data_IF_163218875139
#
_entry.id   IF_163218875139
#
_cell.length_a   1.000
_cell.length_b   1.000
_cell.length_c   1.000
_cell.angle_alpha   90.00
_cell.angle_beta   90.00
_cell.angle_gamma   90.00
#
_symmetry.space_group_name_H-M   'P 1'
#
loop_
_entity.id
_entity.type
_entity.pdbx_description
1 polymer ?
#
# COMPACT_ATOMS: atom_id res chain seq x y z
N UNK A 1 -48.96 14.95 -8.24
CA UNK A 1 -48.35 14.76 -9.87
C UNK A 1 -47.15 14.47 -9.30
N UNK A 2 -46.35 13.92 -9.36
CA UNK A 2 -45.29 12.87 -9.05
C UNK A 2 -44.13 13.87 -10.25
N UNK A 3 -42.59 14.20 -9.63
CA UNK A 3 -41.94 14.73 -10.21
C UNK A 3 -40.94 13.03 -10.18
N UNK A 4 -40.53 12.68 -11.77
CA UNK A 4 -40.00 11.02 -11.12
C UNK A 4 -38.50 12.12 -12.05
N UNK A 5 -37.81 12.79 -11.69
CA UNK A 5 -36.31 12.47 -11.45
C UNK A 5 -35.66 11.56 -11.72
N UNK A 6 -35.34 11.25 -12.81
CA UNK A 6 -34.53 9.79 -13.27
C UNK A 6 -33.41 10.05 -12.85
N UNK A 7 -32.87 9.00 -11.77
CA UNK A 7 -31.22 9.31 -11.19
C UNK A 7 -30.27 9.16 -12.28
N UNK A 8 -30.15 8.86 -13.18
CA UNK A 8 -29.35 7.89 -14.46
C UNK A 8 -28.88 9.19 -15.10
N UNK A 9 -27.59 9.12 -15.18
CA UNK A 9 -27.28 10.39 -16.35
C UNK A 9 -27.54 9.85 -18.05
N UNK A 10 -28.15 10.58 -18.95
CA UNK A 10 -28.16 10.31 -20.47
C UNK A 10 -27.44 9.19 -21.15
N UNK A 11 -28.01 8.36 -21.94
CA UNK A 11 -27.13 7.31 -22.38
C UNK A 11 -25.92 7.17 -23.09
N UNK A 12 -25.70 9.33 -23.30
CA UNK A 12 -24.18 9.22 -23.87
C UNK A 12 -22.82 8.70 -22.67
N UNK A 13 -23.56 9.19 -21.77
CA UNK A 13 -22.60 9.10 -20.53
C UNK A 13 -22.00 7.19 -20.49
N UNK A 14 -23.19 6.72 -20.89
CA UNK A 14 -22.42 5.12 -20.42
C UNK A 14 -21.71 4.49 -21.10
N UNK A 15 -21.93 5.09 -22.89
CA UNK A 15 -20.85 4.65 -23.77
C UNK A 15 -19.17 4.87 -23.43
N UNK A 16 -18.82 6.00 -22.65
CA UNK A 16 -17.48 6.29 -22.42
C UNK A 16 -16.61 5.79 -21.33
N UNK A 17 -17.54 5.22 -20.48
CA UNK A 17 -17.10 4.51 -19.45
C UNK A 17 -16.72 2.78 -19.49
N UNK A 18 -17.61 2.78 -20.72
CA UNK A 18 -17.34 1.21 -21.00
C UNK A 18 -16.18 1.46 -22.15
N UNK A 19 -15.88 2.32 -22.91
CA UNK A 19 -14.90 2.08 -23.66
C UNK A 19 -13.10 2.12 -22.78
N UNK A 20 -12.86 2.83 -21.53
CA UNK A 20 -12.16 2.89 -20.82
C UNK A 20 -11.61 1.44 -20.46
N UNK A 21 -12.32 0.26 -19.99
CA UNK A 21 -12.26 -0.95 -19.23
C UNK A 21 -12.09 -2.08 -20.62
N UNK A 22 -12.21 -1.82 -21.61
CA UNK A 22 -12.22 -2.93 -22.51
C UNK A 22 -10.99 -2.86 -23.32
N UNK A 23 -10.10 -1.71 -23.33
CA UNK A 23 -9.08 -1.31 -24.09
C UNK A 23 -7.51 -2.38 -23.67
N UNK A 24 -7.28 -3.22 -22.40
CA UNK A 24 -6.26 -3.59 -22.37
C UNK A 24 -5.91 -5.10 -22.82
N UNK A 25 -6.95 -6.14 -23.45
CA UNK A 25 -6.92 -7.14 -23.62
C UNK A 25 -6.45 -7.43 -25.13
N UNK A 26 -5.27 -6.29 -25.98
CA UNK A 26 -5.51 -7.20 -27.13
C UNK A 26 -4.00 -6.27 -27.34
N UNK A 27 -2.67 -6.98 -27.34
CA UNK A 27 -1.55 -7.17 -28.39
C UNK A 27 0.01 -7.90 -27.47
N UNK A 28 -0.36 -9.24 -27.81
CA UNK A 28 0.32 -10.07 -27.69
C UNK A 28 0.93 -10.33 -29.16
N UNK A 29 2.74 -9.68 -29.32
CA UNK A 29 3.52 -10.31 -30.24
C UNK A 29 3.68 -9.20 -31.41
N UNK A 30 4.75 -8.62 -31.62
CA UNK A 30 6.00 -8.52 -32.87
C UNK A 30 6.51 -6.96 -32.82
N UNK A 31 7.59 -6.99 -32.58
CA UNK A 31 8.51 -5.79 -33.13
C UNK A 31 9.18 -4.82 -32.40
N UNK A 32 10.37 -5.06 -32.09
CA UNK A 32 11.76 -4.60 -30.98
C UNK A 32 12.04 -3.03 -31.60
N UNK A 33 10.94 -2.18 -31.63
CA UNK A 33 11.87 -0.88 -31.92
C UNK A 33 10.91 0.22 -31.53
N UNK A 34 10.48 1.19 -30.48
CA UNK A 34 9.84 1.95 -30.20
C UNK A 34 9.41 2.50 -29.30
N UNK A 35 9.38 1.99 -27.74
CA UNK A 35 9.33 1.95 -26.94
C UNK A 35 9.34 3.61 -26.01
N UNK A 36 8.89 4.36 -26.69
CA UNK A 36 8.85 5.99 -26.32
C UNK A 36 7.43 6.49 -27.29
N UNK A 37 6.33 6.02 -26.93
CA UNK A 37 5.03 6.65 -27.51
C UNK A 37 3.66 6.21 -26.96
N UNK A 38 3.44 5.21 -25.55
CA UNK A 38 2.26 4.69 -25.34
C UNK A 38 1.74 5.49 -23.97
N UNK A 39 2.40 6.11 -23.32
CA UNK A 39 2.13 7.27 -22.36
C UNK A 39 0.96 8.27 -22.61
N UNK A 40 1.02 8.95 -23.37
CA UNK A 40 0.20 9.93 -23.60
C UNK A 40 -0.83 10.03 -23.89
N UNK A 41 -1.75 9.05 -23.53
CA UNK A 41 -3.18 9.42 -23.76
C UNK A 41 -4.07 8.02 -21.95
N UNK A 42 -3.31 8.09 -21.39
CA UNK A 42 -3.84 7.63 -19.93
C UNK A 42 -3.50 8.80 -18.59
N UNK A 43 -2.89 9.44 -18.65
CA UNK A 43 -2.31 10.60 -17.61
C UNK A 43 -3.41 11.20 -17.82
N UNK A 44 -4.89 10.98 -16.95
CA UNK A 44 -5.53 12.20 -16.47
C UNK A 44 -5.47 13.38 -15.92
N UNK A 45 -5.72 14.38 -16.34
CA UNK A 45 -5.36 15.91 -15.44
C UNK A 45 -5.60 15.95 -14.00
N UNK A 46 -3.98 15.71 -13.11
CA UNK A 46 -3.45 16.03 -12.20
C UNK A 46 -2.34 15.51 -12.30
N UNK A 47 -1.39 15.95 -10.95
CA UNK A 47 0.26 15.85 -10.63
C UNK A 47 0.73 14.85 -10.72
N UNK A 48 0.87 13.68 -11.31
CA UNK A 48 1.33 12.06 -11.40
C UNK A 48 0.51 10.94 -11.31
N UNK A 49 0.55 9.74 -11.52
CA UNK A 49 -0.72 9.17 -11.81
C UNK A 49 -0.44 8.12 -13.17
N UNK A 50 -1.39 7.08 -13.41
CA UNK A 50 -1.48 6.24 -14.52
C UNK A 50 -0.58 4.66 -14.39
N UNK A 51 -0.42 4.02 -15.34
CA UNK A 51 -0.30 2.79 -15.40
C UNK A 51 1.62 2.43 -14.44
N UNK A 52 0.70 2.49 -13.04
CA UNK A 52 2.02 2.37 -11.87
C UNK A 52 2.43 0.56 -11.94
N UNK A 53 3.69 0.31 -11.63
CA UNK A 53 4.38 -1.21 -11.13
C UNK A 53 4.51 -1.32 -9.09
N UNK A 54 3.91 -1.75 -8.52
CA UNK A 54 4.68 -1.91 -7.52
C UNK A 54 4.35 -2.95 -6.35
N UNK A 55 5.79 -2.91 -5.54
CA UNK A 55 5.54 -4.03 -5.00
C UNK A 55 4.51 -4.43 -3.51
N UNK A 56 4.10 -5.54 -3.80
CA UNK A 56 2.99 -5.83 -2.60
C UNK A 56 2.60 -6.88 -2.19
N UNK A 57 2.14 -7.03 -1.29
CA UNK A 57 1.57 -8.37 -0.60
C UNK A 57 0.61 -9.04 -1.70
N UNK A 58 1.07 -10.05 -1.74
CA UNK A 58 0.20 -11.45 -2.41
C UNK A 58 -1.73 -11.43 -2.29
N UNK A 59 -2.26 -10.86 -3.05
CA UNK A 59 -3.91 -11.01 -2.91
C UNK A 59 -4.12 -12.74 -3.19
N UNK A 60 -4.37 -13.67 -2.23
CA UNK A 60 -4.29 -15.30 -2.31
C UNK A 60 -5.69 -15.19 -2.30
N UNK A 61 -6.95 -14.50 -2.01
CA UNK A 61 -8.82 -14.80 -2.42
C UNK A 61 -9.20 -13.44 -2.36
N UNK A 62 -10.37 -14.14 -2.80
CA UNK A 62 -11.36 -13.12 -2.57
C UNK A 62 -11.28 -11.71 -3.88
N UNK A 63 -12.16 -11.07 -3.66
CA UNK A 63 -12.71 -9.86 -4.77
C UNK A 63 -11.61 -8.88 -5.12
N UNK A 64 -10.84 -8.75 -4.44
CA UNK A 64 -9.78 -7.71 -4.44
C UNK A 64 -9.02 -7.61 -5.49
N UNK A 65 -9.09 -6.68 -6.50
CA UNK A 65 -7.85 -7.23 -7.90
C UNK A 65 -6.46 -7.10 -7.61
N UNK A 66 -6.05 -6.84 -6.66
CA UNK A 66 -4.38 -6.63 -6.49
C UNK A 66 -3.84 -6.86 -4.80
N UNK A 67 -2.41 -7.37 -4.80
CA UNK A 67 -1.71 -6.93 -3.53
C UNK A 67 -2.05 -5.58 -3.17
N UNK A 68 -1.55 -5.27 -1.71
CA UNK A 68 -1.67 -3.87 -1.15
C UNK A 68 0.26 -3.48 -1.19
N UNK A 69 0.48 -2.31 -1.50
CA UNK A 69 1.70 -2.05 -2.16
C UNK A 69 2.32 -2.10 -0.17
N UNK A 70 3.32 -2.13 -0.75
CA UNK A 70 4.72 -2.62 0.59
C UNK A 70 5.30 -0.91 0.80
N UNK A 71 5.38 -0.75 2.31
CA UNK A 71 6.11 0.71 1.91
C UNK A 71 7.68 0.01 3.02
N UNK A 72 8.53 0.37 2.11
CA UNK A 72 9.97 0.07 2.40
C UNK A 72 10.03 0.85 3.79
N UNK A 73 10.89 -0.07 4.88
CA UNK A 73 11.35 0.46 6.29
C UNK A 73 12.70 0.70 6.25
N UNK A 74 13.27 1.72 7.39
CA UNK A 74 14.35 1.72 7.78
C UNK A 74 14.11 1.00 9.44
N UNK A 75 14.97 0.76 10.16
CA UNK A 75 15.19 0.91 11.61
C UNK A 75 16.52 1.55 12.11
N UNK A 76 15.62 2.84 13.20
CA UNK A 76 16.72 3.79 13.40
C UNK A 76 18.09 3.35 14.71
N UNK A 77 18.95 4.09 14.76
CA UNK A 77 20.03 3.90 15.55
C UNK A 77 19.26 3.50 17.48
N UNK A 78 18.48 3.99 17.33
CA UNK A 78 17.90 4.07 18.70
C UNK A 78 16.20 2.87 19.00
N UNK A 79 15.95 2.35 17.59
CA UNK A 79 15.11 1.01 17.85
C UNK A 79 13.51 1.14 16.91
N UNK A 80 13.31 2.64 17.16
CA UNK A 80 12.00 3.06 15.73
C UNK A 80 12.33 2.87 14.26
N UNK A 81 10.98 2.29 14.25
CA UNK A 81 10.81 1.95 12.72
C UNK A 81 10.33 3.22 11.74
N UNK A 82 11.13 3.68 10.73
CA UNK A 82 10.95 4.75 9.79
C UNK A 82 10.01 4.05 8.22
N UNK A 83 8.72 4.51 8.07
CA UNK A 83 8.63 3.94 6.56
C UNK A 83 9.41 4.79 5.65
N UNK A 84 10.86 4.48 4.67
CA UNK A 84 10.89 5.20 3.73
C UNK A 84 10.29 5.94 2.61
N UNK A 85 10.09 7.20 2.51
CA UNK A 85 9.47 7.96 1.45
C UNK A 85 10.47 8.12 0.36
N UNK A 86 10.15 7.88 -0.97
CA UNK A 86 10.62 8.11 -1.98
C UNK A 86 11.72 9.70 -2.34
N UNK A 87 12.66 9.22 -2.73
CA UNK A 87 13.54 10.89 -3.17
C UNK A 87 12.73 12.05 -4.10
N UNK A 88 12.44 12.90 -3.40
CA UNK A 88 11.36 13.86 -3.84
C UNK A 88 12.47 14.46 -5.16
N UNK A 89 11.89 14.93 -6.25
CA UNK A 89 12.27 15.89 -7.24
C UNK A 89 11.15 16.36 -7.97
N UNK A 90 11.88 16.66 -9.22
CA UNK A 90 11.20 17.57 -10.46
C UNK A 90 10.94 16.59 -11.86
N UNK A 91 9.71 17.06 -12.27
CA UNK A 91 9.75 15.46 -13.47
C UNK A 91 9.35 17.06 -14.47
N UNK A 92 9.68 17.28 -15.79
CA UNK A 92 8.61 18.39 -16.75
C UNK A 92 8.08 17.26 -17.80
N UNK A 93 6.74 17.64 -17.50
CA UNK A 93 5.82 16.45 -18.40
C UNK A 93 4.82 17.45 -19.29
N UNK A 94 4.93 17.26 -20.63
CA UNK A 94 3.78 18.78 -21.71
C UNK A 94 4.46 19.84 -21.40
N UNK A 95 5.16 20.18 -21.20
CA UNK A 95 5.74 21.47 -20.55
C UNK A 95 5.84 22.09 -19.23
N UNK A 96 4.91 21.09 -18.34
CA UNK A 96 4.49 21.73 -17.11
C UNK A 96 5.57 21.03 -16.10
N UNK A 97 6.13 21.74 -15.00
CA UNK A 97 6.63 21.29 -14.10
C UNK A 97 5.69 20.63 -13.20
N UNK A 98 6.52 19.06 -12.60
CA UNK A 98 5.55 18.68 -11.40
C UNK A 98 6.63 18.27 -10.54
N UNK A 99 6.29 18.07 -9.53
CA UNK A 99 6.96 17.56 -8.19
C UNK A 99 6.58 15.98 -8.07
N UNK A 100 7.37 14.80 -8.16
CA UNK A 100 7.21 13.57 -7.90
C UNK A 100 8.39 13.31 -6.82
N UNK A 101 7.80 12.07 -6.40
CA UNK A 101 8.79 11.29 -5.18
C UNK A 101 8.68 9.70 -6.17
N UNK A 102 10.29 9.98 -6.31
CA UNK A 102 10.67 8.33 -6.94
C UNK A 102 12.33 8.03 -6.82
N UNK A 103 12.64 7.20 -6.24
CA UNK A 103 14.04 6.25 -6.13
C UNK A 103 14.07 5.45 -7.23
N UNK A 104 15.00 5.25 -8.50
CA UNK A 104 15.28 4.43 -9.07
C UNK A 104 16.22 3.41 -8.80
N UNK A 105 15.57 1.93 -9.03
CA UNK A 105 17.15 0.66 -8.49
C UNK A 105 17.10 0.92 -6.91
N UNK A 106 16.33 0.99 -6.18
CA UNK A 106 15.82 1.30 -4.88
C UNK A 106 16.75 0.34 -3.74
N UNK A 107 17.75 0.85 -3.15
CA UNK A 107 18.53 -0.35 -2.52
C UNK A 107 19.35 -1.17 -3.50
N UNK A 108 19.38 -0.98 -5.16
CA UNK A 108 20.18 -1.89 -5.96
C UNK A 108 19.40 -3.13 -6.50
N UNK A 109 17.64 -2.61 -5.89
CA UNK A 109 17.01 -4.35 -5.99
C UNK A 109 16.45 -4.41 -7.68
N UNK A 110 16.64 -3.36 -8.57
CA UNK A 110 16.00 -3.38 -9.75
C UNK A 110 14.92 -2.41 -9.79
N UNK A 111 14.61 -2.88 -8.51
CA UNK A 111 12.91 -1.99 -8.70
C UNK A 111 12.94 -0.16 -8.79
N UNK A 112 12.13 0.71 -9.50
CA UNK A 112 11.94 1.78 -8.97
C UNK A 112 10.70 2.02 -8.13
N UNK A 113 10.82 2.11 -7.19
CA UNK A 113 10.30 2.79 -5.48
C UNK A 113 9.91 3.62 -6.05
N UNK A 114 7.91 4.39 -5.75
CA UNK A 114 7.65 6.10 -6.27
C UNK A 114 6.47 5.82 -5.05
N UNK A 115 6.04 7.27 -4.75
CA UNK A 115 5.19 7.19 -4.17
C UNK A 115 3.88 7.25 -4.68
N UNK A 116 3.18 6.93 -5.97
CA UNK A 116 2.59 6.77 -7.15
C UNK A 116 1.76 5.27 -6.12
N UNK A 117 2.56 4.44 -5.53
CA UNK A 117 2.37 3.03 -5.46
C UNK A 117 1.45 3.42 -4.11
N UNK A 118 0.96 4.30 -3.48
CA UNK A 118 -0.29 4.45 -2.59
C UNK A 118 -1.13 5.44 -3.44
N UNK A 119 -1.19 6.00 -4.47
CA UNK A 119 -1.82 6.90 -4.78
C UNK A 119 -3.33 6.04 -5.39
N UNK A 120 -3.92 5.15 -4.29
CA UNK A 120 -5.59 4.54 -4.64
C UNK A 120 -6.42 5.08 -3.24
N UNK A 121 -7.36 4.73 -3.18
CA UNK A 121 -8.59 4.14 -2.56
C UNK A 121 -8.75 6.02 -2.05
N UNK A 122 -8.32 6.89 -2.04
CA UNK A 122 -8.81 8.36 -1.68
C UNK A 122 -7.38 8.83 -1.28
N UNK A 123 -6.49 8.07 -0.74
CA UNK A 123 -4.93 8.48 -0.62
C UNK A 123 -4.34 9.37 -1.72
N UNK A 124 -4.71 9.06 -2.64
CA UNK A 124 -3.94 10.53 -3.49
C UNK A 124 -4.45 11.66 -3.41
N UNK A 125 -5.25 11.93 -2.10
CA UNK A 125 -5.27 12.93 -2.01
C UNK A 125 -5.10 13.95 -0.64
N UNK A 126 -4.46 12.88 0.33
CA UNK A 126 -4.17 13.09 1.42
C UNK A 126 -3.27 13.54 1.49
N UNK A 127 -2.78 15.03 1.93
CA UNK A 127 -1.27 15.44 2.89
C UNK A 127 -0.05 14.74 3.32
N UNK A 128 -0.38 13.70 3.50
CA UNK A 128 0.63 12.72 3.70
C UNK A 128 1.38 12.64 2.67
N UNK A 129 0.71 12.45 1.60
CA UNK A 129 1.48 11.58 0.11
C UNK A 129 1.88 12.67 -0.72
N UNK A 130 1.96 14.09 -0.06
CA UNK A 130 2.42 14.71 -1.00
C UNK A 130 4.04 14.63 -1.52
N UNK A 131 4.83 15.24 -2.31
CA UNK A 131 6.57 15.21 -1.94
C UNK A 131 6.92 16.06 -1.54
N UNK A 132 6.29 17.30 -1.48
CA UNK A 132 6.80 18.27 -0.54
C UNK A 132 6.60 18.32 1.14
N UNK A 133 5.49 17.00 1.61
CA UNK A 133 5.34 17.08 2.82
C UNK A 133 6.10 16.84 3.97
N UNK A 134 6.34 17.47 4.91
CA UNK A 134 7.23 17.73 5.77
C UNK A 134 6.93 16.38 6.66
N UNK A 135 7.76 15.34 6.83
CA UNK A 135 7.18 14.33 8.01
C UNK A 135 8.58 13.38 8.35
N UNK A 136 8.72 12.66 9.47
CA UNK A 136 9.90 12.56 9.90
C UNK A 136 9.58 10.86 10.17
N UNK A 137 8.68 10.66 9.25
CA UNK A 137 8.27 8.92 8.71
C UNK A 137 7.98 7.96 9.45
N UNK A 138 8.25 8.52 11.18
CA UNK A 138 8.12 6.92 11.83
C UNK A 138 6.53 6.79 11.95
N UNK A 139 6.37 5.28 11.78
CA UNK A 139 5.40 4.54 11.82
C UNK A 139 5.04 5.03 13.86
N UNK A 140 3.31 5.56 13.54
CA UNK A 140 2.72 5.77 14.85
C UNK A 140 1.64 5.17 15.46
N UNK A 141 1.56 4.79 16.12
CA UNK A 141 0.62 4.14 17.07
C UNK A 141 -1.06 4.68 16.78
N UNK A 142 -2.58 4.44 15.98
CA UNK A 142 -3.07 5.26 16.40
C UNK A 142 -4.06 5.70 17.51
N UNK A 143 -4.96 5.91 17.57
CA UNK A 143 -5.52 6.30 19.09
C UNK A 143 -6.38 4.65 19.57
N UNK A 144 -6.75 4.22 18.41
CA UNK A 144 -7.37 2.28 18.81
C UNK A 144 -6.63 1.68 18.36
N UNK A 145 -5.22 1.18 18.14
CA UNK A 145 -4.52 0.04 17.87
C UNK A 145 -5.40 -1.16 17.73
N UNK A 146 -5.17 -2.25 17.19
CA UNK A 146 -6.42 -2.99 17.02
C UNK A 146 -5.78 -4.26 17.71
N UNK A 147 -4.81 -4.21 18.48
CA UNK A 147 -3.76 -5.17 19.04
C UNK A 147 -4.20 -5.08 20.68
N UNK A 148 -4.59 -5.86 21.56
CA UNK A 148 -4.38 -5.66 22.87
C UNK A 148 -3.13 -5.14 23.59
N UNK A 149 -2.22 -5.91 23.50
CA UNK A 149 -0.85 -5.60 23.43
C UNK A 149 -0.36 -4.07 22.90
N UNK A 150 -0.66 -3.63 22.22
CA UNK A 150 -0.41 -2.70 21.36
C UNK A 150 -1.43 -1.52 21.89
N UNK A 151 -2.08 -1.60 22.64
CA UNK A 151 -3.36 -0.88 23.51
C UNK A 151 -2.54 -0.99 24.99
N UNK A 152 -2.27 -1.78 25.13
CA UNK A 152 -0.79 -1.50 27.05
C UNK A 152 -0.11 -0.60 26.88
N UNK A 153 0.94 -0.78 25.81
CA UNK A 153 2.08 -0.47 25.43
C UNK A 153 2.20 0.89 25.71
N UNK A 154 1.07 1.49 24.08
CA UNK A 154 1.54 2.74 23.45
C UNK A 154 0.02 3.77 23.72
N UNK A 155 0.34 5.38 23.73
CA UNK A 155 -0.47 6.00 23.40
C UNK A 155 -0.90 6.30 22.18
N UNK A 156 -1.46 7.56 21.68
CA UNK A 156 -1.95 7.59 20.42
C UNK A 156 -1.08 8.80 19.96
N UNK A 157 -0.14 8.18 18.92
CA UNK A 157 0.97 8.84 18.20
C UNK A 157 2.24 8.61 18.89
N UNK A 158 2.36 7.79 19.54
CA UNK A 158 3.90 7.21 19.84
C UNK A 158 4.64 6.43 18.76
N UNK A 159 5.42 6.29 18.98
CA UNK A 159 6.04 5.67 17.95
C UNK A 159 6.60 4.25 18.02
N UNK A 160 6.16 3.58 16.94
CA UNK A 160 6.78 1.79 17.14
C UNK A 160 8.54 1.72 17.31
N UNK A 161 8.67 0.87 18.20
CA UNK A 161 9.71 0.55 18.44
C UNK A 161 9.98 -1.17 18.59
N UNK A 162 11.53 -2.00 17.62
CA UNK A 162 11.34 -2.94 17.41
C UNK A 162 11.34 -3.82 18.90
N UNK A 163 11.51 -3.61 20.27
CA UNK A 163 12.04 -4.22 21.15
C UNK A 163 10.52 -4.47 22.15
N UNK A 164 9.34 -3.92 21.27
CA UNK A 164 8.01 -4.52 21.34
C UNK A 164 7.30 -5.10 20.68
N UNK A 165 8.22 -5.82 19.74
CA UNK A 165 8.21 -6.86 18.83
C UNK A 165 9.10 -8.18 19.26
N UNK A 166 10.03 -8.45 20.73
CA UNK A 166 10.89 -9.22 20.90
C UNK A 166 10.31 -10.81 20.79
N UNK A 167 9.24 -10.65 21.51
CA UNK A 167 8.55 -11.97 21.62
C UNK A 167 7.92 -13.08 20.15
N UNK A 168 8.20 -12.25 19.13
CA UNK A 168 7.32 -12.30 17.74
C UNK A 168 7.30 -13.81 17.35
N UNK A 169 8.56 -14.57 17.89
CA UNK A 169 8.43 -16.31 17.20
C UNK A 169 7.77 -16.70 18.32
N UNK A 170 7.00 -16.50 19.70
CA UNK A 170 6.08 -16.91 20.32
C UNK A 170 4.49 -16.56 20.43
N UNK A 171 4.58 -14.87 20.11
CA UNK A 171 3.19 -14.44 20.24
C UNK A 171 2.14 -14.92 19.62
N UNK A 172 0.99 -15.05 19.64
CA UNK A 172 -0.49 -14.86 19.36
C UNK A 172 -1.62 -14.74 20.40
N UNK A 173 -2.51 -14.51 19.57
CA UNK A 173 -3.85 -13.58 20.18
C UNK A 173 -5.01 -14.67 19.99
N UNK A 174 -4.42 -16.42 19.37
CA UNK A 174 -5.64 -17.22 19.47
C UNK A 174 -6.52 -17.12 18.01
N UNK A 175 -5.81 -16.28 16.90
CA UNK A 175 -6.05 -16.37 15.67
C UNK A 175 -4.81 -17.08 14.77
N UNK A 176 -5.11 -17.79 14.11
CA UNK A 176 -4.17 -19.07 13.72
C UNK A 176 -2.69 -18.84 14.07
N UNK A 177 -1.55 -19.56 13.53
CA UNK A 177 -0.53 -20.25 14.59
C UNK A 177 0.34 -19.20 15.48
N UNK A 178 0.50 -19.34 16.65
CA UNK A 178 1.33 -18.84 17.33
C UNK A 178 2.75 -18.52 16.81
N UNK A 179 3.78 -17.77 16.60
CA UNK A 179 5.10 -17.23 16.00
C UNK A 179 5.08 -17.13 14.78
N UNK A 180 3.97 -17.09 13.73
CA UNK A 180 4.29 -16.75 12.33
C UNK A 180 4.41 -15.29 12.29
N UNK A 181 4.36 -14.52 13.52
CA UNK A 181 4.66 -12.91 13.44
C UNK A 181 3.59 -11.99 14.54
N UNK A 182 4.52 -11.57 14.73
CA UNK A 182 3.80 -10.58 16.05
C UNK A 182 3.53 -8.89 14.66
N UNK A 183 2.33 -8.33 14.71
CA UNK A 183 2.03 -7.57 14.12
C UNK A 183 1.48 -5.89 15.19
N UNK A 184 1.51 -4.79 14.50
CA UNK A 184 1.14 -3.78 15.43
C UNK A 184 0.53 -3.07 13.71
N UNK A 185 -0.68 -1.96 14.07
CA UNK A 185 -1.33 -1.29 13.10
C UNK A 185 -1.14 0.04 13.59
N UNK A 186 -0.33 0.98 12.95
CA UNK A 186 -0.48 2.62 12.94
C UNK A 186 -1.05 3.01 12.00
N UNK A 187 0.21 4.65 11.41
CA UNK A 187 -0.24 6.03 11.02
C UNK A 187 1.18 5.98 10.50
N UNK A 188 1.18 6.90 9.14
CA UNK A 188 2.17 7.00 8.61
C UNK A 188 2.03 8.36 7.95
N UNK A 189 3.04 9.17 8.02
CA UNK A 189 3.28 10.76 7.20
C UNK A 189 1.97 11.62 7.84
N UNK A 190 1.18 11.17 8.83
CA UNK A 190 -0.07 11.80 9.19
C UNK A 190 -0.21 12.30 10.24
N UNK A 191 1.24 13.37 10.61
CA UNK A 191 0.94 14.03 11.85
C UNK A 191 0.83 15.76 11.62
N UNK A 192 -0.01 15.94 12.00
CA UNK A 192 -0.69 17.83 11.68
C UNK A 192 -1.60 17.36 9.71
N UNK A 193 -2.14 16.41 9.81
CA UNK A 193 -2.66 16.29 8.70
C UNK A 193 -4.43 15.99 9.30
N UNK A 194 -5.32 16.05 8.04
CA UNK A 194 -6.36 15.56 8.79
C UNK A 194 -6.80 14.72 7.94
N UNK A 195 -6.06 13.91 7.42
CA UNK A 195 -6.21 12.69 6.71
C UNK A 195 -5.00 11.37 7.53
N UNK A 196 -5.35 10.24 7.49
CA UNK A 196 -4.63 9.29 7.95
C UNK A 196 -4.32 8.39 6.93
N UNK A 197 -3.22 7.70 6.97
CA UNK A 197 -2.63 6.94 6.20
C UNK A 197 -2.53 5.62 6.95
N UNK A 198 -3.66 4.71 7.11
CA UNK A 198 -3.34 3.63 7.94
C UNK A 198 -2.23 2.22 7.48
N UNK A 199 -1.38 1.93 8.24
CA UNK A 199 -0.07 0.86 7.93
C UNK A 199 -0.68 -0.20 8.68
N UNK A 200 -0.34 -0.98 8.08
CA UNK A 200 -0.11 -2.53 9.19
C UNK A 200 1.70 -3.20 9.08
N UNK A 201 2.47 -3.34 10.03
CA UNK A 201 3.83 -3.40 10.56
C UNK A 201 3.76 -5.21 11.20
N UNK A 202 3.58 -5.64 10.52
CA UNK A 202 4.59 -6.91 11.05
C UNK A 202 5.97 -7.78 11.17
N UNK A 203 6.81 -8.02 12.12
CA UNK A 203 8.05 -8.82 12.03
C UNK A 203 7.84 -10.67 12.81
N UNK A 204 8.52 -11.29 11.49
CA UNK A 204 8.40 -12.25 10.75
C UNK A 204 9.61 -13.13 10.55
N UNK A 205 10.04 -14.29 11.02
CA UNK A 205 11.27 -14.79 10.79
C UNK A 205 11.40 -15.57 8.86
N UNK A 206 9.64 -15.35 8.74
CA UNK A 206 9.43 -15.70 7.21
C UNK A 206 10.18 -14.87 6.60
N UNK A 207 10.14 -13.43 6.70
CA UNK A 207 10.54 -12.20 6.27
C UNK A 207 12.34 -11.97 6.16
N UNK A 208 12.72 -12.65 7.26
CA UNK A 208 14.27 -12.60 7.58
C UNK A 208 14.27 -13.60 6.07
N UNK A 209 13.90 -14.89 6.41
CA UNK A 209 13.97 -16.10 5.02
C UNK A 209 14.01 -15.56 3.74
N UNK A 210 12.72 -15.10 3.46
CA UNK A 210 12.73 -14.97 2.40
C UNK A 210 13.61 -13.54 1.77
N UNK A 211 13.81 -12.53 2.27
CA UNK A 211 14.70 -11.76 2.27
C UNK A 211 16.17 -12.36 1.77
N UNK A 212 16.62 -13.41 2.30
CA UNK A 212 18.08 -14.38 2.09
C UNK A 212 18.62 -14.68 0.39
N UNK A 213 17.11 -14.71 -0.50
CA UNK A 213 17.13 -14.82 -1.92
C UNK A 213 16.38 -13.63 -2.56
N UNK A 214 15.86 -12.51 -2.04
CA UNK A 214 15.22 -11.76 -2.88
C UNK A 214 15.78 -10.13 -2.52
N UNK A 215 16.06 -9.35 -3.32
CA UNK A 215 17.08 -8.16 -3.96
C UNK A 215 15.90 -7.23 -3.02
N UNK A 216 14.38 -7.14 -3.43
CA UNK A 216 13.35 -6.41 -3.19
C UNK A 216 13.50 -6.30 -1.36
N UNK A 217 13.24 -7.70 -0.95
CA UNK A 217 12.94 -7.34 0.04
C UNK A 217 14.57 -7.49 0.94
N UNK A 218 15.26 -7.44 0.38
CA UNK A 218 16.64 -7.08 1.23
C UNK A 218 17.02 -5.49 1.20
N UNK A 219 16.70 -4.80 0.19
CA UNK A 219 16.40 -3.56 0.43
C UNK A 219 15.42 -2.99 0.91
N UNK A 220 14.50 -3.08 1.11
CA UNK A 220 13.01 -2.91 1.38
C UNK A 220 12.46 -3.22 2.90
N UNK A 221 13.14 -4.82 3.81
CA UNK A 221 12.60 -4.68 4.72
C UNK A 221 14.24 -4.64 5.91
N UNK A 222 14.00 -4.70 7.24
CA UNK A 222 14.84 -4.66 8.09
C UNK A 222 14.85 -5.28 9.72
N UNK A 223 15.32 -6.22 9.97
CA UNK A 223 15.51 -7.09 11.09
C UNK A 223 14.35 -7.74 11.14
N UNK A 224 13.60 -8.68 9.72
CA UNK A 224 12.58 -9.76 9.59
C UNK A 224 10.72 -8.36 9.77
N UNK A 225 11.21 -6.97 9.72
CA UNK A 225 9.78 -6.50 9.47
C UNK A 225 9.52 -5.99 8.09
N UNK A 226 8.21 -5.91 7.71
CA UNK A 226 7.66 -5.68 6.74
C UNK A 226 6.34 -4.95 6.88
N UNK A 227 6.00 -3.97 5.80
CA UNK A 227 4.95 -2.93 6.46
C UNK A 227 4.17 -2.84 5.08
N UNK A 228 2.92 -2.15 4.81
CA UNK A 228 2.29 -1.84 3.87
C UNK A 228 0.97 -1.27 3.94
N UNK A 229 0.31 -0.24 3.08
CA UNK A 229 -0.79 0.73 2.98
C UNK A 229 -1.70 -0.64 3.73
N UNK A 230 -2.56 0.18 4.56
CA UNK A 230 -3.76 -0.84 5.01
C UNK A 230 -4.74 -0.43 4.59
N UNK A 231 -5.42 -0.60 3.15
CA UNK A 231 -6.04 -0.01 2.20
C UNK A 231 -6.62 -1.44 1.71
N UNK A 232 -7.20 -2.06 1.57
CA UNK A 232 -7.85 -2.98 0.73
C UNK A 232 -8.06 -2.32 -0.89
N UNK A 233 -7.17 -3.02 -1.65
CA UNK A 233 -7.67 -2.56 -3.14
C UNK A 233 -9.03 -2.32 -3.86
N UNK A 234 -10.13 -3.74 -3.18
CA UNK A 234 -11.18 -3.76 -3.75
C UNK A 234 -12.39 -2.21 -3.26
N UNK A 235 -12.62 -2.09 -2.42
CA UNK A 235 -13.85 -1.19 -1.67
C UNK A 235 -13.03 -0.64 -0.47
N UNK A 236 -11.63 0.07 -0.99
CA UNK A 236 -11.03 0.83 0.49
C UNK A 236 -11.11 0.44 2.19
N UNK A 237 -11.83 -0.69 2.62
CA UNK A 237 -11.52 -0.96 3.96
C UNK A 237 -10.19 -1.24 4.55
N UNK A 238 -10.44 -1.24 6.02
CA UNK A 238 -9.15 -1.24 6.43
C UNK A 238 -8.67 -3.00 6.69
N UNK A 239 -7.97 -3.85 6.35
CA UNK A 239 -8.18 -4.85 6.91
C UNK A 239 -6.93 -5.13 7.59
N UNK A 240 -7.29 -6.42 8.28
CA UNK A 240 -6.18 -6.60 9.99
C UNK A 240 -5.49 -8.13 9.12
N UNK A 241 -4.37 -8.27 10.05
CA UNK A 241 -3.52 -9.34 10.09
C UNK A 241 -3.75 -10.01 11.71
N UNK A 242 -4.34 -11.17 11.65
CA UNK A 242 -4.97 -11.76 12.69
C UNK A 242 -6.01 -10.85 13.67
N UNK A 243 -6.49 -10.29 13.03
CA UNK A 243 -7.38 -9.34 13.72
C UNK A 243 -9.07 -10.13 13.84
N UNK A 244 -9.08 -10.53 13.32
CA UNK A 244 -11.11 -11.42 12.74
C UNK A 244 -10.66 -12.67 12.90
N UNK A 245 -11.44 -13.87 14.15
CA UNK A 245 -11.37 -14.65 14.64
C UNK A 245 -11.92 -15.42 13.36
N UNK A 246 -13.33 -15.15 12.80
CA UNK A 246 -13.71 -15.69 11.43
C UNK A 246 -13.09 -15.82 9.94
N UNK A 247 -11.83 -15.21 10.44
CA UNK A 247 -10.45 -15.28 8.88
C UNK A 247 -10.30 -17.06 8.54
N UNK A 248 -10.35 -18.11 9.90
CA UNK A 248 -9.92 -19.07 9.58
C UNK A 248 -11.07 -20.02 8.70
N UNK A 249 -12.58 -19.56 8.35
CA UNK A 249 -13.42 -20.13 7.57
C UNK A 249 -12.78 -19.42 5.81
N UNK A 250 -11.61 -18.79 5.74
CA UNK A 250 -11.59 -18.21 4.57
C UNK A 250 -9.82 -18.55 4.29
N UNK A 251 -9.62 -19.61 5.32
CA UNK A 251 -7.83 -20.06 5.01
C UNK A 251 -6.88 -18.76 5.68
N UNK A 252 -7.69 -17.60 5.97
CA UNK A 252 -7.41 -16.43 6.24
C UNK A 252 -6.60 -16.10 7.77
N UNK A 253 -6.41 -17.32 8.58
CA UNK A 253 -5.93 -17.21 9.99
C UNK A 253 -4.53 -16.73 10.20
N UNK A 254 -3.96 -16.97 9.23
CA UNK A 254 -2.34 -16.84 8.92
C UNK A 254 -2.31 -16.05 8.19
N UNK A 255 -3.15 -14.62 7.48
CA UNK A 255 -3.06 -13.62 6.75
C UNK A 255 -3.90 -12.58 7.11
N UNK A 256 -4.11 -11.61 6.24
CA UNK A 256 -4.42 -10.54 5.90
C UNK A 256 -5.76 -10.71 5.59
N UNK A 257 -7.03 -10.09 6.30
CA UNK A 257 -8.55 -10.81 5.97
C UNK A 257 -8.64 -9.43 6.09
N UNK A 258 -10.15 -9.07 5.11
CA UNK A 258 -10.85 -8.12 5.14
C UNK A 258 -12.21 -8.48 4.71
N UNK A 259 -13.09 -8.53 5.91
CA UNK A 259 -13.97 -9.01 6.53
C UNK A 259 -15.26 -8.01 5.42
N UNK A 260 -14.88 -6.73 4.94
CA UNK A 260 -15.94 -6.32 3.67
C UNK A 260 -16.56 -6.99 2.67
N UNK A 261 -15.81 -7.77 2.11
CA UNK A 261 -16.25 -8.79 1.23
C UNK A 261 -14.94 -9.66 0.83
N UNK A 262 -14.19 -10.46 2.04
CA UNK A 262 -14.13 -11.31 1.97
C UNK A 262 -12.09 -11.53 1.27
N UNK A 263 -11.86 -10.30 0.89
CA UNK A 263 -10.24 -10.24 0.56
C UNK A 263 -9.44 -11.27 1.55
N UNK A 264 -8.57 -11.71 0.97
CA UNK A 264 -7.18 -12.77 1.56
C UNK A 264 -6.25 -11.84 0.95
N UNK A 265 -4.95 -11.42 2.00
CA UNK A 265 -3.27 -11.64 1.20
C UNK A 265 -2.49 -11.87 2.34
N UNK A 266 -1.61 -12.57 1.39
CA UNK A 266 -0.63 -13.35 2.21
C UNK A 266 0.37 -12.20 2.45
N UNK A 267 0.87 -11.72 3.69
CA UNK A 267 1.77 -10.74 4.44
C UNK A 267 3.18 -11.61 3.80
N UNK A 268 3.52 -12.61 3.57
CA UNK A 268 4.81 -13.01 3.67
C UNK A 268 5.27 -12.85 2.12
N UNK A 269 4.30 -13.06 1.03
CA UNK A 269 4.11 -13.56 -0.33
C UNK A 269 4.73 -12.14 -1.11
N UNK A 270 5.82 -11.37 -1.69
CA UNK A 270 5.48 -9.88 -1.96
C UNK A 270 5.71 -10.12 -3.61
N UNK A 271 5.03 -9.88 -4.70
CA UNK A 271 4.67 -9.74 -5.68
C UNK A 271 4.57 -8.85 -6.58
N UNK A 272 4.83 -8.34 -7.94
CA UNK A 272 4.52 -7.46 -8.79
C UNK A 272 3.69 -7.31 -8.97
N UNK A 273 2.82 -5.93 -8.78
CA UNK A 273 1.81 -5.74 -9.09
C UNK A 273 1.30 -4.61 -9.96
N UNK A 274 1.01 -4.61 -11.19
CA UNK A 274 0.18 -3.62 -11.82
C UNK A 274 -1.24 -3.06 -11.79
N UNK A 275 -1.14 -1.49 -11.64
CA UNK A 275 -2.62 -0.91 -11.35
C UNK A 275 -2.30 0.79 -11.75
N UNK A 276 -3.61 1.32 -11.78
CA UNK A 276 -3.72 2.74 -12.40
C UNK A 276 -3.83 3.41 -11.46
N UNK A 277 -2.80 3.85 -10.67
CA UNK A 277 -2.49 5.15 -9.76
C UNK A 277 -3.49 6.36 -10.31
N UNK A 278 -3.98 6.57 -9.38
CA UNK A 278 -4.91 8.16 -9.37
C UNK A 278 -3.89 9.45 -9.60
N UNK A 279 -4.43 10.32 -10.55
CA UNK A 279 -3.49 11.27 -10.43
C UNK A 279 -3.82 12.00 -9.05
N UNK A 280 -3.01 12.88 -8.33
CA UNK A 280 -3.32 13.60 -7.00
C UNK A 280 -4.34 15.27 -7.87
N UNK A 281 -4.92 15.19 -6.97
CA UNK A 281 -5.78 16.68 -7.07
C UNK A 281 -4.75 18.05 -7.70
N UNK A 282 -5.27 18.49 -8.55
CA UNK A 282 -4.36 19.97 -9.01
C UNK A 282 -4.92 20.86 -7.51
N UNK A 283 -4.03 22.04 -6.90
CA UNK A 283 -4.34 23.31 -6.38
C UNK A 283 -5.48 23.92 -7.38
#
# INVERSE_FOLDING_TARGET
>A
MSDNDDKYPTESGRRRFVKGVVGGAALAGVGTTGAAGINLATTSSGAGGGSTQAMAIENTAGPAPRGMPQIPIEIDSEGYIKGVWPEVGEQTEAGVTIQIAETPDYGGSGVTYSSEWFQYCGVESYAGIQPDYESENYFRSGANPAYTWQQDTYSEGDRLHVDDFSDYREWGNGIGDAGVGKPATGTWRSQDADDVIPIQVVRSERIEEAAQDDPWLQASTDQGFIAWLNKCTHFCCVPGYKQASDAARFGAENGVYCQCHQSVYDPFSIVETLFVARPRPAE
#
